data_IF_275839477502
#
_entry.id   IF_275839477502
#
_cell.length_a   1.000
_cell.length_b   1.000
_cell.length_c   1.000
_cell.angle_alpha   90.00
_cell.angle_beta   90.00
_cell.angle_gamma   90.00
#
_symmetry.space_group_name_H-M   'P 1'
#
loop_
_entity.id
_entity.type
_entity.pdbx_description
1 polymer ?
#
# COMPACT_ATOMS: atom_id res chain seq x y z
N UNK A 1 0.57 -26.52 -12.90
CA UNK A 1 0.35 -25.65 -11.86
C UNK A 1 -0.56 -25.52 -11.46
N UNK A 2 -0.95 -26.33 -10.47
CA UNK A 2 -2.25 -26.76 -10.01
C UNK A 2 -3.01 -26.05 -9.22
N UNK A 3 -4.19 -25.34 -9.21
CA UNK A 3 -5.21 -24.48 -8.62
C UNK A 3 -5.02 -24.66 -7.12
N UNK A 4 -4.03 -24.41 -6.22
CA UNK A 4 -4.47 -24.82 -4.86
C UNK A 4 -5.75 -24.10 -3.66
N UNK A 5 -6.85 -23.59 -4.72
CA UNK A 5 -8.15 -23.11 -4.49
C UNK A 5 -9.21 -23.83 -4.21
N UNK A 6 -9.20 -25.14 -5.53
CA UNK A 6 -10.14 -25.77 -5.93
C UNK A 6 -11.09 -24.83 -6.71
N UNK A 7 -12.10 -25.51 -7.37
CA UNK A 7 -13.08 -24.90 -7.88
C UNK A 7 -14.45 -24.31 -6.84
N UNK A 8 -13.58 -22.92 -6.06
CA UNK A 8 -14.76 -23.19 -4.61
C UNK A 8 -14.39 -21.64 -5.16
N UNK A 9 -15.64 -20.65 -5.13
CA UNK A 9 -16.09 -19.19 -4.69
C UNK A 9 -15.36 -18.70 -3.66
N UNK A 10 -15.12 -17.94 -3.10
CA UNK A 10 -14.43 -16.87 -1.91
C UNK A 10 -14.86 -15.67 -2.05
N UNK A 11 -15.58 -14.95 -0.31
CA UNK A 11 -15.53 -13.87 -0.21
C UNK A 11 -14.27 -13.02 -0.11
N UNK A 12 -13.52 -12.50 -0.44
CA UNK A 12 -11.88 -11.66 -0.51
C UNK A 12 -12.51 -10.57 0.86
N UNK A 13 -13.59 -9.68 0.67
CA UNK A 13 -14.04 -8.61 1.77
C UNK A 13 -14.29 -9.52 3.04
N UNK A 14 -13.21 -9.51 3.95
CA UNK A 14 -13.79 -10.22 4.99
C UNK A 14 -12.68 -10.02 6.06
N UNK A 15 -13.06 -10.53 7.36
CA UNK A 15 -12.08 -10.29 8.27
C UNK A 15 -10.82 -11.41 8.14
N UNK A 16 -10.31 -11.39 9.10
CA UNK A 16 -9.25 -12.43 9.22
C UNK A 16 -9.68 -13.12 9.81
N UNK A 17 -10.83 -13.09 10.53
CA UNK A 17 -11.99 -14.37 11.64
C UNK A 17 -12.81 -14.64 10.38
N UNK A 18 -12.81 -14.19 9.24
CA UNK A 18 -14.02 -14.56 8.35
C UNK A 18 -15.32 -13.65 8.45
N UNK A 19 -15.66 -13.15 9.69
CA UNK A 19 -16.35 -11.97 9.29
C UNK A 19 -16.41 -11.06 8.28
N UNK A 20 -17.60 -10.81 8.05
CA UNK A 20 -18.24 -10.12 6.19
C UNK A 20 -17.80 -8.39 7.04
N UNK A 21 -17.37 -7.39 5.83
CA UNK A 21 -17.26 -6.50 6.22
C UNK A 21 -18.93 -5.90 6.60
N UNK A 22 -19.17 -4.49 7.17
CA UNK A 22 -20.43 -4.07 7.05
C UNK A 22 -20.87 -3.08 6.38
N UNK A 23 -19.61 -2.31 5.43
CA UNK A 23 -20.20 -1.40 4.69
C UNK A 23 -19.59 -2.25 3.04
N UNK A 24 -19.93 -1.65 2.34
CA UNK A 24 -19.36 -1.86 0.92
C UNK A 24 -18.04 -1.67 0.33
N UNK A 25 -17.43 -2.79 -0.45
CA UNK A 25 -16.49 -2.85 -1.26
C UNK A 25 -16.36 -2.88 -2.32
N UNK A 26 -14.91 -2.14 -3.09
CA UNK A 26 -15.03 -2.05 -4.90
C UNK A 26 -13.42 -2.06 -4.86
N UNK A 27 -13.36 -1.78 -6.63
CA UNK A 27 -12.05 -1.66 -6.88
C UNK A 27 -11.31 -2.52 -6.72
N UNK A 28 -11.40 -4.17 -6.87
CA UNK A 28 -10.66 -5.40 -6.61
C UNK A 28 -9.23 -5.50 -7.25
N UNK A 29 -8.08 -5.87 -6.95
CA UNK A 29 -7.15 -6.35 -8.26
C UNK A 29 -6.23 -7.19 -7.11
N UNK A 30 -5.70 -8.49 -8.20
CA UNK A 30 -5.44 -9.51 -7.74
C UNK A 30 -3.64 -9.81 -8.01
N UNK A 31 -2.87 -10.63 -7.72
CA UNK A 31 -1.58 -11.06 -7.69
C UNK A 31 -1.72 -12.18 -9.00
N UNK A 32 -0.93 -12.54 -9.94
CA UNK A 32 -1.19 -13.47 -10.74
C UNK A 32 -1.19 -14.74 -10.22
N UNK A 33 -0.53 -14.77 -9.28
CA UNK A 33 -1.08 -16.18 -8.60
C UNK A 33 -1.89 -16.42 -8.00
N UNK A 34 -2.89 -15.52 -7.69
CA UNK A 34 -4.30 -15.37 -7.28
C UNK A 34 -4.35 -15.39 -5.47
N UNK A 35 -2.66 -15.41 -4.76
CA UNK A 35 -2.89 -15.53 -3.42
C UNK A 35 -2.67 -13.79 -2.80
N UNK A 36 -2.97 -13.24 -3.66
CA UNK A 36 -3.25 -11.03 -2.96
C UNK A 36 -4.23 -10.97 -3.47
N UNK A 37 -5.50 -10.50 -2.72
CA UNK A 37 -6.37 -9.74 -3.44
C UNK A 37 -6.32 -8.02 -2.63
N UNK A 38 -6.31 -7.02 -3.00
CA UNK A 38 -6.11 -5.65 -2.77
C UNK A 38 -7.75 -5.22 -2.81
N UNK A 39 -8.32 -4.06 -2.51
CA UNK A 39 -9.24 -4.38 -2.58
C UNK A 39 -9.52 -2.54 -1.70
N UNK A 40 -10.37 -1.76 -1.63
CA UNK A 40 -10.99 -1.05 -0.96
C UNK A 40 -12.27 -0.85 0.11
N UNK A 41 -12.38 -0.59 0.69
CA UNK A 41 -14.07 -1.04 1.80
C UNK A 41 -14.16 0.26 2.60
N UNK A 42 -15.09 0.47 2.88
CA UNK A 42 -15.81 1.59 3.53
C UNK A 42 -16.14 0.63 5.42
N UNK A 43 -15.62 -0.47 5.26
CA UNK A 43 -15.71 -1.23 6.88
C UNK A 43 -15.35 -0.96 7.58
N UNK A 44 -15.27 -0.75 8.80
CA UNK A 44 -14.89 -0.96 10.51
C UNK A 44 -14.14 -1.74 10.74
N UNK A 45 -14.77 -3.29 10.07
CA UNK A 45 -14.44 -4.69 11.05
C UNK A 45 -13.94 -5.24 10.33
N UNK A 46 -13.14 -5.26 8.85
CA UNK A 46 -12.02 -5.69 8.25
C UNK A 46 -10.89 -5.68 8.91
N UNK A 47 -10.48 -4.61 9.83
CA UNK A 47 -8.81 -4.78 10.29
C UNK A 47 -9.48 -4.55 12.18
N UNK A 48 -8.66 -4.64 13.03
CA UNK A 48 -8.46 -4.14 14.41
C UNK A 48 -8.55 -2.08 13.81
N UNK A 49 -9.10 -1.67 14.77
CA UNK A 49 -8.45 -0.29 15.05
C UNK A 49 -9.26 0.64 14.02
N UNK A 50 -9.96 0.60 13.12
CA UNK A 50 -10.67 1.63 12.07
C UNK A 50 -11.48 2.31 12.83
N UNK A 51 -11.08 3.73 12.77
CA UNK A 51 -11.24 4.66 13.81
C UNK A 51 -11.92 5.81 13.21
N UNK A 52 -11.30 6.14 11.51
CA UNK A 52 -11.65 7.34 10.98
C UNK A 52 -12.82 7.00 10.06
N UNK A 53 -13.74 6.34 9.83
CA UNK A 53 -14.57 6.26 8.72
C UNK A 53 -14.62 6.51 7.66
N UNK A 54 -13.25 6.32 6.63
CA UNK A 54 -12.84 6.72 5.56
C UNK A 54 -12.29 5.57 4.72
N UNK A 55 -12.58 5.39 3.83
CA UNK A 55 -12.42 4.55 2.85
C UNK A 55 -11.15 3.88 2.95
N UNK A 56 -10.51 2.63 3.61
CA UNK A 56 -9.10 2.16 3.41
C UNK A 56 -8.87 1.07 1.82
N UNK A 57 -7.79 0.96 2.29
CA UNK A 57 -7.05 0.11 0.98
C UNK A 57 -6.55 -1.10 2.30
N UNK A 58 -7.30 -2.70 1.69
CA UNK A 58 -6.97 -3.61 2.36
C UNK A 58 -5.93 -4.97 1.36
N UNK A 59 -5.43 -5.46 2.04
CA UNK A 59 -5.26 -6.44 1.33
C UNK A 59 -5.40 -7.89 1.96
N UNK A 60 -5.80 -8.72 1.11
CA UNK A 60 -6.11 -10.06 1.71
C UNK A 60 -4.64 -10.88 1.26
N UNK A 61 -4.48 -11.83 2.11
CA UNK A 61 -3.63 -12.93 1.75
C UNK A 61 -4.67 -14.30 2.03
N UNK A 62 -4.90 -14.78 0.84
CA UNK A 62 -5.86 -15.90 0.41
C UNK A 62 -5.12 -17.41 1.57
N UNK A 63 -3.73 -17.40 1.34
CA UNK A 63 -3.15 -18.96 1.65
C UNK A 63 -3.26 -18.66 3.13
N UNK A 64 -2.79 -17.45 3.48
CA UNK A 64 -2.45 -17.38 5.50
C UNK A 64 -4.10 -17.10 6.00
N UNK A 65 -4.93 -16.55 4.91
CA UNK A 65 -6.64 -15.99 5.33
C UNK A 65 -6.63 -14.45 6.18
N UNK A 66 -5.31 -13.60 6.08
CA UNK A 66 -5.26 -12.52 6.60
C UNK A 66 -5.95 -11.52 5.88
N UNK A 67 -6.19 -10.56 6.81
CA UNK A 67 -6.70 -9.30 6.12
C UNK A 67 -6.32 -7.81 6.77
N UNK A 68 -5.50 -7.27 6.24
CA UNK A 68 -4.33 -6.67 6.60
C UNK A 68 -4.66 -5.09 5.62
N UNK A 69 -5.04 -3.98 6.70
CA UNK A 69 -4.90 -2.69 5.93
C UNK A 69 -3.85 -2.32 5.51
N UNK A 70 -3.26 -1.80 4.69
CA UNK A 70 -2.10 -1.01 3.87
C UNK A 70 -1.82 0.31 3.53
N UNK A 71 -2.81 1.33 3.96
CA UNK A 71 -2.62 2.56 3.54
C UNK A 71 -2.75 2.90 5.41
N UNK A 72 -1.53 2.63 5.36
CA UNK A 72 -0.75 2.74 6.67
C UNK A 72 0.25 3.99 6.93
N UNK A 73 0.38 4.25 7.90
CA UNK A 73 2.05 5.33 7.83
C UNK A 73 3.28 4.35 8.59
N UNK A 74 4.00 4.53 8.27
CA UNK A 74 5.33 3.81 8.53
C UNK A 74 5.98 3.04 9.76
N UNK A 75 5.24 3.67 10.74
CA UNK A 75 4.79 2.98 12.16
C UNK A 75 3.85 2.19 12.47
N UNK A 76 2.63 1.99 11.20
CA UNK A 76 1.82 0.63 11.68
C UNK A 76 0.66 2.15 11.93
N UNK A 77 0.32 3.30 12.14
CA UNK A 77 -0.63 3.77 12.21
C UNK A 77 -1.33 3.83 11.13
N UNK A 78 -3.07 4.26 11.19
CA UNK A 78 -3.97 4.44 10.00
C UNK A 78 -4.05 6.10 9.45
N UNK A 79 -3.71 5.73 8.35
CA UNK A 79 -3.46 7.09 7.62
C UNK A 79 -4.79 8.18 7.87
N UNK A 80 -4.07 9.51 7.92
CA UNK A 80 -4.64 10.91 8.26
C UNK A 80 -6.06 11.02 7.31
N UNK A 81 -6.10 10.40 5.95
CA UNK A 81 -7.04 10.23 5.18
C UNK A 81 -6.88 8.87 4.23
N UNK A 82 -8.36 8.20 3.30
CA UNK A 82 -8.42 7.50 2.85
C UNK A 82 -7.74 7.23 1.62
N UNK A 83 -8.16 6.16 0.83
CA UNK A 83 -7.68 5.94 -0.52
C UNK A 83 -8.81 6.41 -1.42
N UNK A 84 -8.46 7.81 -2.61
CA UNK A 84 -9.66 8.22 -3.66
C UNK A 84 -10.47 7.65 -4.21
N UNK A 85 -11.41 7.43 -3.95
CA UNK A 85 -12.79 6.26 -4.60
C UNK A 85 -12.06 6.54 -6.57
N UNK A 86 -11.87 7.29 -6.75
CA UNK A 86 -11.87 7.60 -8.32
C UNK A 86 -10.52 6.54 -9.08
N UNK A 87 -9.80 5.97 -8.36
CA UNK A 87 -8.48 4.87 -9.13
C UNK A 87 -8.01 3.84 -8.01
N UNK A 88 -8.46 3.18 -8.63
CA UNK A 88 -8.47 1.71 -7.67
C UNK A 88 -7.00 1.48 -7.77
N UNK A 89 -6.40 0.51 -6.14
CA UNK A 89 -5.48 0.16 -6.89
C UNK A 89 -4.36 -0.92 -7.16
N UNK A 90 -3.60 -1.20 -7.40
CA UNK A 90 -2.84 -2.05 -8.76
C UNK A 90 -2.11 -3.12 -7.60
N UNK A 91 -2.31 -4.23 -7.49
CA UNK A 91 -0.95 -5.28 -7.24
C UNK A 91 -0.26 -5.51 -8.31
N UNK A 92 1.25 -5.61 -7.84
CA UNK A 92 2.20 -6.20 -9.00
C UNK A 92 1.80 -7.82 -9.29
N UNK A 93 2.04 -8.69 -10.15
CA UNK A 93 1.82 -10.04 -10.50
C UNK A 93 2.83 -10.62 -9.46
N UNK A 94 3.44 -10.69 -8.52
CA UNK A 94 4.19 -11.39 -7.62
C UNK A 94 3.93 -10.78 -6.39
N UNK A 95 3.08 -10.18 -6.22
CA UNK A 95 2.14 -9.51 -4.74
C UNK A 95 3.05 -8.79 -4.12
N UNK A 96 4.41 -8.29 -4.25
CA UNK A 96 5.14 -7.30 -3.25
C UNK A 96 4.82 -6.10 -3.48
N UNK A 97 4.01 -5.84 -4.33
CA UNK A 97 4.09 -4.03 -4.56
C UNK A 97 2.51 -4.08 -4.91
N UNK A 98 2.17 -2.60 -4.20
CA UNK A 98 0.46 -1.99 -4.39
C UNK A 98 0.69 -0.47 -4.40
N UNK A 99 0.38 -0.68 -5.67
CA UNK A 99 -0.12 1.07 -5.93
C UNK A 99 -1.27 1.51 -5.38
N UNK A 100 -1.15 2.61 -5.33
CA UNK A 100 -2.86 4.04 -4.83
C UNK A 100 -2.41 4.91 -5.02
N UNK A 101 -3.30 5.55 -4.65
CA UNK A 101 -3.97 7.14 -4.71
C UNK A 101 -4.36 7.79 -3.15
N UNK A 102 -3.55 8.60 -2.63
CA UNK A 102 -4.38 9.44 -1.79
C UNK A 102 -3.53 10.67 -1.52
N UNK A 103 -4.67 11.13 -0.17
CA UNK A 103 -4.28 12.87 0.02
C UNK A 103 -3.95 12.92 1.39
N UNK A 104 -3.87 11.74 2.25
CA UNK A 104 -3.18 11.28 3.29
C UNK A 104 -1.66 12.11 3.40
N UNK A 105 -1.57 13.03 4.33
CA UNK A 105 -0.19 13.98 4.56
C UNK A 105 0.72 13.14 5.52
N UNK A 106 0.83 12.10 5.57
CA UNK A 106 1.38 11.05 6.91
C UNK A 106 1.83 9.91 6.49
N UNK A 107 0.99 9.77 5.72
CA UNK A 107 1.91 8.12 4.30
C UNK A 107 3.48 8.18 4.14
N UNK A 108 4.21 9.06 3.97
CA UNK A 108 5.71 9.27 3.95
C UNK A 108 5.82 10.86 4.14
N UNK A 109 7.17 10.89 5.13
CA UNK A 109 7.39 12.12 5.20
C UNK A 109 7.82 13.52 4.17
N UNK A 110 8.58 12.81 3.01
CA UNK A 110 8.03 13.54 1.38
C UNK A 110 6.78 14.35 0.98
N UNK A 111 5.82 13.53 1.29
CA UNK A 111 4.37 14.08 1.02
C UNK A 111 3.92 15.28 2.74
N UNK A 112 3.66 16.19 2.07
CA UNK A 112 3.25 17.45 2.97
C UNK A 112 1.91 18.54 2.73
N UNK A 113 1.05 17.97 1.34
CA UNK A 113 0.38 18.81 0.86
C UNK A 113 -0.72 18.01 0.46
N UNK A 114 -2.06 18.12 0.98
CA UNK A 114 -3.47 17.67 0.50
C UNK A 114 -3.68 17.06 -1.01
N UNK A 115 -2.93 17.55 -1.64
CA UNK A 115 -3.26 16.80 -3.61
C UNK A 115 -2.77 15.27 -3.31
N UNK A 116 -3.78 14.56 -4.29
CA UNK A 116 -3.95 13.22 -4.82
C UNK A 116 -2.12 12.80 -5.65
N UNK A 117 -1.46 12.47 -4.24
CA UNK A 117 -0.70 11.56 -5.22
C UNK A 117 -0.39 9.83 -5.28
N UNK A 118 0.57 9.81 -5.74
CA UNK A 118 0.61 8.37 -6.33
C UNK A 118 1.60 7.25 -4.78
N UNK A 119 1.31 6.40 -4.44
CA UNK A 119 2.06 5.89 -3.37
C UNK A 119 2.20 4.24 -3.60
N UNK A 120 3.47 3.83 -3.85
CA UNK A 120 3.66 2.33 -3.65
C UNK A 120 4.00 1.67 -2.05
N UNK A 121 3.19 0.61 -1.83
CA UNK A 121 3.35 0.19 -0.63
C UNK A 121 4.38 -1.39 -0.91
N UNK A 122 5.43 -1.30 -0.58
CA UNK A 122 6.12 -2.71 -0.32
C UNK A 122 5.42 -3.74 0.81
N UNK A 123 4.77 -4.47 0.58
CA UNK A 123 4.12 -5.96 1.32
C UNK A 123 5.27 -6.35 2.26
N UNK A 124 6.47 -6.50 1.60
CA UNK A 124 7.65 -7.80 2.25
C UNK A 124 8.42 -6.64 3.33
N UNK A 125 8.46 -4.99 3.33
CA UNK A 125 9.18 -4.54 4.28
C UNK A 125 7.96 -3.89 5.31
N UNK A 126 7.01 -3.99 4.58
CA UNK A 126 5.92 -3.12 4.79
C UNK A 126 6.02 -1.65 5.46
N UNK A 127 6.37 -0.74 4.08
CA UNK A 127 6.62 0.67 4.00
C UNK A 127 6.18 0.88 2.69
N UNK A 128 5.51 2.16 2.88
CA UNK A 128 5.12 3.29 1.98
C UNK A 128 5.81 4.49 1.67
N UNK A 129 5.74 4.61 0.28
CA UNK A 129 6.64 5.46 -0.09
C UNK A 129 5.88 6.66 -1.12
N UNK A 130 5.91 7.87 -1.49
CA UNK A 130 5.32 8.48 -2.69
C UNK A 130 6.46 8.55 -3.53
N UNK A 131 5.73 8.16 -4.82
CA UNK A 131 5.87 8.20 -6.42
C UNK A 131 5.84 9.12 -6.84
N UNK A 132 4.82 9.81 -6.90
CA UNK A 132 5.02 11.22 -7.30
C UNK A 132 5.53 12.81 -7.07
N UNK A 133 5.76 12.84 -5.90
CA UNK A 133 6.05 14.15 -5.22
C UNK A 133 7.10 14.67 -6.33
N UNK A 134 6.44 15.65 -7.12
CA UNK A 134 7.44 16.55 -7.20
C UNK A 134 8.44 17.73 -6.23
N UNK A 135 9.14 17.54 -6.05
CA UNK A 135 10.31 18.34 -5.13
C UNK A 135 9.89 19.60 -5.57
N UNK A 136 8.81 20.29 -5.06
CA UNK A 136 8.95 21.98 -4.01
C UNK A 136 10.64 22.43 -4.87
N UNK A 137 10.78 23.79 -5.13
CA UNK A 137 11.52 24.15 -5.93
C UNK A 137 12.83 23.65 -5.23
N UNK A 138 13.91 23.00 -5.95
CA UNK A 138 15.34 23.30 -5.13
C UNK A 138 15.68 24.41 -5.00
N UNK A 139 15.60 24.95 -3.82
CA UNK A 139 16.31 26.21 -3.60
C UNK A 139 17.91 25.93 -3.83
N UNK A 140 18.09 25.15 -4.80
CA UNK A 140 19.86 25.31 -4.91
C UNK A 140 20.95 26.89 -4.01
N UNK A 141 21.00 26.25 -2.87
CA UNK A 141 22.31 26.76 -1.93
C UNK A 141 23.45 26.41 -2.71
N UNK A 142 23.78 27.74 -3.21
CA UNK A 142 25.30 27.70 -3.88
C UNK A 142 25.39 26.96 -2.94
N UNK A 143 27.26 26.25 -3.27
CA UNK A 143 28.58 26.38 -2.52
C UNK A 143 28.81 25.38 -1.55
N UNK A 144 29.38 24.18 -2.10
CA UNK A 144 30.45 23.82 -1.50
C UNK A 144 30.09 23.21 0.11
N UNK A 145 30.29 21.56 0.76
CA UNK A 145 31.12 21.01 1.18
C UNK A 145 31.06 19.57 0.90
N UNK A 146 32.42 19.21 0.66
CA UNK A 146 32.78 17.59 0.30
C UNK A 146 32.34 16.74 1.25
N UNK A 147 32.01 15.29 0.82
CA UNK A 147 31.84 14.64 1.62
C UNK A 147 31.85 13.47 0.06
N UNK A 148 32.37 12.30 0.63
CA UNK A 148 33.15 11.39 -0.05
C UNK A 148 32.19 10.22 -1.02
N UNK A 149 32.94 10.06 -1.90
CA UNK A 149 32.45 9.10 -3.00
C UNK A 149 32.62 6.96 -2.12
N UNK A 150 31.74 6.70 -2.25
CA UNK A 150 32.52 5.22 -1.82
C UNK A 150 33.31 4.36 -2.91
N UNK A 151 34.74 4.36 -2.63
CA UNK A 151 35.50 3.32 -3.46
C UNK A 151 35.31 2.16 -3.64
N UNK A 152 35.18 2.07 -5.16
CA UNK A 152 34.82 1.02 -6.36
C UNK A 152 35.95 -0.01 -6.27
N UNK A 153 35.82 -1.44 -5.61
CA UNK A 153 36.99 -2.39 -5.37
C UNK A 153 36.77 -2.94 -7.23
N UNK A 154 37.81 -2.34 -8.03
CA UNK A 154 37.55 -3.24 -8.99
C UNK A 154 38.58 -4.59 -9.02
N UNK A 155 38.39 -5.94 -8.93
CA UNK A 155 39.20 -7.03 -9.09
C UNK A 155 39.86 -7.17 -9.95
N UNK A 156 41.27 -7.62 -10.12
CA UNK A 156 42.27 -7.91 -11.52
C UNK A 156 43.56 -9.21 -10.50
N UNK A 157 43.86 -10.10 -11.17
CA UNK A 157 43.99 -11.07 -11.69
C UNK A 157 42.76 -12.50 -11.22
#
# INVERSE_FOLDING_TARGET
MQNPFGSKTVLASKSSTGERGLHDSWCPDISADGRFVVFVSAAGNLAPDDTNFSDDLFLRDQLNRTTTRINVTSDGQQSSDGVGLRRCPSVSGHGRYVVYVSRATDLDPADSDTRPDVYLYDRVLQTTRVVTATRGPVRRSGGTRRGSLPTVITSSL
#
